data_IF_546662588426
#
_entry.id   IF_546662588426
#
_cell.length_a   1.000
_cell.length_b   1.000
_cell.length_c   1.000
_cell.angle_alpha   90.00
_cell.angle_beta   90.00
_cell.angle_gamma   90.00
#
_symmetry.space_group_name_H-M   'P 1'
#
loop_
_entity.id
_entity.type
_entity.pdbx_description
1 polymer ?
#
# COMPACT_ATOMS: atom_id res chain seq x y z
N UNK A 1 20.12 40.91 -11.20
CA UNK A 1 19.03 39.61 -11.80
C UNK A 1 19.51 38.23 -11.77
N UNK A 2 20.55 37.84 -10.81
CA UNK A 2 20.36 36.15 -10.53
C UNK A 2 19.49 35.69 -9.59
N UNK A 3 18.97 36.45 -9.54
CA UNK A 3 17.83 35.45 -8.30
C UNK A 3 16.55 35.25 -9.40
N UNK A 4 16.28 36.07 -10.15
CA UNK A 4 14.71 35.57 -11.03
C UNK A 4 15.51 34.44 -12.41
N UNK A 5 16.61 34.16 -12.75
CA UNK A 5 16.83 32.93 -13.59
C UNK A 5 16.78 31.73 -12.86
N UNK A 6 17.73 31.87 -11.44
CA UNK A 6 17.40 30.25 -10.92
C UNK A 6 16.08 30.03 -10.16
N UNK A 7 14.91 31.18 -10.16
CA UNK A 7 13.49 30.69 -9.57
C UNK A 7 12.77 29.99 -10.88
N UNK A 8 12.94 30.48 -11.92
CA UNK A 8 12.98 29.41 -13.30
C UNK A 8 12.95 28.78 -14.28
N UNK A 9 14.36 28.35 -13.69
CA UNK A 9 15.23 27.40 -14.20
C UNK A 9 14.64 25.78 -13.00
N UNK A 10 14.44 26.46 -11.70
CA UNK A 10 13.49 25.50 -10.59
C UNK A 10 12.37 25.24 -10.86
N UNK A 11 11.53 26.29 -11.33
CA UNK A 11 9.90 26.19 -11.58
C UNK A 11 9.99 25.27 -13.13
N UNK A 12 11.08 25.48 -13.96
CA UNK A 12 11.51 24.44 -15.31
C UNK A 12 11.69 22.78 -14.66
N UNK A 13 12.62 22.78 -13.77
CA UNK A 13 13.17 21.43 -13.37
C UNK A 13 11.71 20.86 -12.28
N UNK A 14 11.27 21.28 -11.53
CA UNK A 14 9.41 20.41 -11.14
C UNK A 14 8.70 20.61 -11.71
N UNK A 15 8.84 21.43 -13.03
CA UNK A 15 7.76 21.03 -14.52
C UNK A 15 7.91 19.44 -14.49
N UNK A 16 9.82 19.19 -14.72
CA UNK A 16 10.22 18.51 -15.77
C UNK A 16 9.74 16.60 -15.25
N UNK A 17 9.84 16.98 -13.49
CA UNK A 17 9.82 15.93 -12.61
C UNK A 17 8.41 15.94 -12.27
N UNK A 18 7.56 16.17 -12.28
CA UNK A 18 5.69 16.15 -12.39
C UNK A 18 5.85 15.49 -13.41
N UNK A 19 5.89 15.50 -15.01
CA UNK A 19 5.68 15.15 -16.11
C UNK A 19 6.50 13.82 -16.30
N UNK A 20 7.88 13.01 -15.47
CA UNK A 20 8.15 12.23 -16.05
C UNK A 20 7.55 11.35 -14.88
N UNK A 21 7.35 12.24 -13.69
CA UNK A 21 6.40 10.55 -12.69
C UNK A 21 5.25 10.40 -13.21
N UNK A 22 4.24 11.38 -13.70
CA UNK A 22 3.00 10.95 -14.07
C UNK A 22 3.09 10.21 -15.80
N UNK A 23 4.44 10.16 -16.34
CA UNK A 23 4.79 9.34 -17.39
C UNK A 23 4.69 8.01 -16.61
N UNK A 24 5.49 7.77 -16.08
CA UNK A 24 6.11 6.49 -15.20
C UNK A 24 4.88 6.11 -14.57
N UNK A 25 3.85 6.64 -14.43
CA UNK A 25 2.63 6.61 -14.02
C UNK A 25 1.56 5.80 -14.58
N UNK A 26 1.89 6.42 -15.78
CA UNK A 26 1.20 6.42 -17.08
C UNK A 26 1.80 4.96 -17.43
N UNK A 27 2.68 4.65 -17.70
CA UNK A 27 3.38 3.63 -18.81
C UNK A 27 3.31 2.38 -17.52
N UNK A 28 3.29 2.23 -16.45
CA UNK A 28 3.56 1.38 -15.79
C UNK A 28 2.08 0.40 -15.91
N UNK A 29 2.18 -1.50 -15.90
CA UNK A 29 0.89 -2.05 -16.21
C UNK A 29 1.00 -3.13 -15.19
N UNK A 30 0.08 -3.35 -14.21
CA UNK A 30 -0.15 -3.71 -13.39
C UNK A 30 -1.54 -4.74 -13.62
N UNK A 31 -1.32 -6.25 -14.09
CA UNK A 31 -2.30 -7.17 -15.02
C UNK A 31 -3.18 -7.12 -13.70
N UNK A 32 -4.54 -7.13 -13.98
CA UNK A 32 -5.72 -7.81 -13.17
C UNK A 32 -5.90 -9.43 -13.77
N UNK A 33 -4.83 -10.28 -13.79
CA UNK A 33 -5.44 -11.36 -14.07
C UNK A 33 -5.37 -12.39 -12.58
N UNK A 34 -6.12 -13.40 -13.07
CA UNK A 34 -6.99 -14.05 -11.96
C UNK A 34 -6.52 -15.12 -11.10
N UNK A 35 -5.96 -15.57 -10.08
CA UNK A 35 -5.39 -16.67 -9.84
C UNK A 35 -5.50 -17.94 -10.11
N UNK A 36 -5.91 -17.85 -11.48
CA UNK A 36 -6.48 -19.37 -11.94
C UNK A 36 -5.69 -19.47 -13.47
N UNK A 37 -5.46 -18.07 -13.98
CA UNK A 37 -4.72 -17.82 -15.03
C UNK A 37 -2.93 -17.73 -14.92
N UNK A 38 -3.04 -17.43 -13.61
CA UNK A 38 -1.16 -16.84 -12.72
C UNK A 38 -1.12 -18.56 -12.81
N UNK A 39 -2.11 -19.51 -12.31
CA UNK A 39 -1.82 -20.99 -12.29
C UNK A 39 -1.67 -21.82 -13.08
N UNK A 40 -2.47 -21.27 -14.68
CA UNK A 40 -2.11 -22.06 -15.61
C UNK A 40 -0.75 -21.67 -16.05
N UNK A 41 -0.38 -20.41 -16.10
CA UNK A 41 0.84 -20.09 -16.83
C UNK A 41 1.71 -19.35 -15.63
N UNK A 42 3.07 -19.89 -15.59
CA UNK A 42 3.63 -19.59 -14.73
C UNK A 42 4.32 -18.00 -15.13
N UNK A 43 4.90 -18.22 -16.15
CA UNK A 43 5.45 -16.82 -16.61
C UNK A 43 4.38 -15.64 -16.14
N UNK A 44 3.13 -15.75 -16.88
CA UNK A 44 2.06 -14.78 -16.44
C UNK A 44 2.17 -14.26 -14.35
N UNK A 45 2.41 -15.24 -13.91
CA UNK A 45 2.45 -14.99 -12.26
C UNK A 45 3.74 -14.25 -12.27
N UNK A 46 4.87 -14.93 -13.16
CA UNK A 46 6.22 -13.76 -12.56
C UNK A 46 5.92 -12.63 -12.97
N UNK A 47 5.21 -12.45 -14.91
CA UNK A 47 5.10 -10.82 -14.88
C UNK A 47 4.25 -9.91 -13.85
N UNK A 48 2.92 -10.67 -13.56
CA UNK A 48 2.82 -9.76 -12.23
C UNK A 48 2.64 -9.64 -11.34
N UNK A 49 3.97 -10.56 -10.78
CA UNK A 49 4.73 -10.23 -9.56
C UNK A 49 5.66 -9.11 -9.72
N UNK A 50 6.15 -9.25 -11.00
CA UNK A 50 7.38 -8.10 -11.38
C UNK A 50 6.93 -6.71 -11.42
N UNK A 51 5.78 -6.66 -11.83
CA UNK A 51 4.91 -5.39 -12.39
C UNK A 51 4.25 -4.53 -11.06
N UNK A 52 3.46 -5.77 -10.09
CA UNK A 52 3.21 -5.13 -9.00
C UNK A 52 4.23 -4.90 -8.49
N UNK A 53 5.53 -5.44 -8.16
CA UNK A 53 6.67 -4.74 -7.55
C UNK A 53 7.19 -3.47 -7.75
N UNK A 54 7.07 -3.25 -8.99
CA UNK A 54 7.49 -2.42 -9.75
C UNK A 54 6.64 -1.14 -9.43
N UNK A 55 5.30 -0.96 -9.49
CA UNK A 55 3.92 0.13 -9.43
C UNK A 55 4.78 0.35 -7.78
N UNK A 56 4.58 -1.08 -7.01
CA UNK A 56 4.88 -0.36 -5.42
C UNK A 56 6.08 0.68 -4.84
N UNK A 57 7.09 -0.01 -5.78
CA UNK A 57 8.20 0.81 -5.76
C UNK A 57 8.04 2.23 -6.26
N UNK A 58 7.54 2.31 -7.64
CA UNK A 58 6.99 3.96 -8.30
C UNK A 58 6.27 4.48 -7.49
N UNK A 59 5.13 3.69 -6.45
CA UNK A 59 4.42 4.87 -5.06
C UNK A 59 5.37 5.36 -4.63
N UNK A 60 6.37 4.49 -3.78
CA UNK A 60 6.62 4.58 -2.47
C UNK A 60 7.76 6.30 -3.07
N UNK A 61 8.42 6.03 -4.24
CA UNK A 61 9.36 6.81 -4.92
C UNK A 61 8.58 7.83 -5.07
N UNK A 62 7.40 8.21 -5.60
CA UNK A 62 6.61 9.70 -5.47
C UNK A 62 6.07 10.00 -4.55
N UNK A 63 5.82 9.17 -3.29
CA UNK A 63 6.10 9.70 -1.80
C UNK A 63 7.17 9.85 -1.14
N UNK A 64 8.48 10.06 -1.69
CA UNK A 64 9.54 10.97 -1.24
C UNK A 64 9.97 12.00 -1.57
N UNK A 65 8.95 12.63 -3.09
CA UNK A 65 8.56 14.18 -2.82
C UNK A 65 7.98 15.07 -2.16
N UNK A 66 7.40 14.82 -1.28
CA UNK A 66 6.74 15.17 -0.49
C UNK A 66 7.40 16.68 0.46
N UNK A 67 8.06 17.00 0.77
CA UNK A 67 8.74 17.95 0.95
C UNK A 67 9.13 19.30 0.37
N UNK A 68 9.12 18.52 -1.20
CA UNK A 68 9.23 19.54 -2.88
C UNK A 68 7.66 19.55 -3.22
N UNK A 69 6.82 18.77 -3.50
CA UNK A 69 6.39 18.80 -4.55
C UNK A 69 5.05 19.01 -3.82
N UNK A 70 3.98 20.00 -4.10
CA UNK A 70 2.48 19.95 -3.08
C UNK A 70 1.46 18.35 -3.32
N UNK A 71 0.86 18.64 -1.70
CA UNK A 71 0.41 17.14 -1.84
C UNK A 71 -0.77 17.11 -2.57
N UNK A 72 -1.42 17.85 -3.12
CA UNK A 72 -2.71 17.66 -4.05
C UNK A 72 -1.98 17.05 -5.40
N UNK A 73 -0.69 17.00 -5.97
CA UNK A 73 0.26 16.54 -6.62
C UNK A 73 0.15 14.86 -6.67
N UNK A 74 0.93 14.80 -5.06
CA UNK A 74 0.97 13.47 -4.87
C UNK A 74 0.11 12.80 -4.49
N UNK A 75 -0.72 13.08 -4.15
CA UNK A 75 -2.16 12.35 -3.83
C UNK A 75 -3.07 11.84 -5.60
N UNK A 76 -2.66 12.80 -6.18
CA UNK A 76 -3.26 12.57 -7.41
C UNK A 76 -2.53 11.66 -8.28
N UNK A 77 -1.05 11.41 -7.97
CA UNK A 77 -0.26 10.61 -8.39
C UNK A 77 -0.20 8.96 -8.25
N UNK A 78 0.05 9.05 -6.43
CA UNK A 78 0.43 7.88 -5.87
C UNK A 78 -0.95 7.56 -5.52
N UNK A 79 -2.34 8.34 -4.98
CA UNK A 79 -3.04 7.48 -4.88
C UNK A 79 -3.88 7.16 -5.79
N UNK A 80 -4.51 8.28 -6.28
CA UNK A 80 -6.01 8.51 -7.50
C UNK A 80 -5.31 7.55 -8.64
N UNK A 81 -4.27 7.85 -9.47
CA UNK A 81 -3.89 7.58 -10.74
C UNK A 81 -3.29 6.12 -10.49
N UNK A 82 -2.54 5.69 -9.12
CA UNK A 82 -1.53 4.60 -9.62
C UNK A 82 -2.21 3.43 -8.30
N UNK A 83 -2.73 4.15 -7.15
CA UNK A 83 -3.31 2.49 -5.64
C UNK A 83 -4.39 2.42 -6.37
N UNK A 84 -5.18 3.72 -6.53
CA UNK A 84 -6.55 3.10 -6.95
C UNK A 84 -6.87 2.72 -8.49
N UNK A 85 -6.67 3.74 -9.17
CA UNK A 85 -6.39 3.18 -11.05
C UNK A 85 -5.71 2.27 -11.16
N UNK A 86 -4.43 1.57 -10.44
CA UNK A 86 -4.20 0.30 -10.95
C UNK A 86 -3.57 -1.06 -9.94
N UNK A 87 -2.98 -0.63 -8.66
CA UNK A 87 -2.61 -1.48 -7.67
C UNK A 87 -4.16 -2.03 -7.36
N UNK A 88 -4.98 -1.47 -6.59
CA UNK A 88 -6.06 -2.05 -5.65
C UNK A 88 -6.99 -3.03 -6.64
N UNK A 89 -7.13 -2.63 -7.88
CA UNK A 89 -7.59 -3.75 -8.97
C UNK A 89 -6.91 -5.10 -9.03
N UNK A 90 -5.54 -5.14 -9.01
CA UNK A 90 -5.22 -6.42 -9.05
C UNK A 90 -5.16 -7.10 -7.57
N UNK A 91 -5.28 -6.01 -6.32
CA UNK A 91 -5.39 -6.81 -5.62
C UNK A 91 -6.77 -7.81 -5.35
N UNK A 92 -7.66 -6.82 -5.62
CA UNK A 92 -8.99 -7.01 -5.67
C UNK A 92 -9.11 -8.84 -6.11
N UNK A 93 -8.86 -8.57 -7.22
CA UNK A 93 -8.87 -9.53 -8.57
C UNK A 93 -8.33 -11.20 -8.15
N UNK A 94 -7.03 -10.85 -7.18
CA UNK A 94 -6.13 -11.90 -6.35
C UNK A 94 -6.90 -12.33 -4.92
N UNK A 95 -7.68 -12.07 -4.81
CA UNK A 95 -8.92 -11.73 -3.06
C UNK A 95 -8.69 -13.33 -3.09
N UNK A 96 -9.37 -14.03 -4.26
CA UNK A 96 -9.41 -15.99 -4.10
C UNK A 96 -8.27 -16.18 -3.47
N UNK A 97 -6.93 -16.23 -3.51
CA UNK A 97 -5.70 -16.22 -2.90
C UNK A 97 -5.48 -15.35 -2.09
N UNK A 98 -5.80 -15.50 -0.72
CA UNK A 98 -6.27 -14.44 0.45
C UNK A 98 -4.81 -14.57 0.66
N UNK A 99 -3.72 -15.13 1.15
CA UNK A 99 -2.50 -15.31 1.41
C UNK A 99 -1.62 -14.37 0.59
N UNK A 100 -1.65 -14.67 -0.97
CA UNK A 100 -1.29 -13.36 -1.53
C UNK A 100 -1.48 -12.43 -1.44
N UNK A 101 -2.96 -12.12 -1.42
CA UNK A 101 -3.49 -10.74 -1.39
C UNK A 101 -3.04 -10.20 -0.16
N UNK A 102 -3.04 -10.69 0.57
CA UNK A 102 -2.53 -10.18 1.99
C UNK A 102 -0.97 -9.44 2.13
N UNK A 103 -0.62 -10.24 1.73
CA UNK A 103 1.13 -10.16 1.62
C UNK A 103 1.21 -8.30 0.44
N UNK A 104 0.34 -8.96 -0.91
CA UNK A 104 0.44 -7.51 -1.33
C UNK A 104 -0.07 -6.43 -1.11
N UNK A 105 -1.40 -6.51 -0.21
CA UNK A 105 -1.81 -5.54 0.85
C UNK A 105 -0.76 -4.81 1.47
N UNK A 106 0.10 -5.87 2.45
CA UNK A 106 1.18 -5.17 3.23
C UNK A 106 2.06 -4.65 2.63
N UNK A 107 2.71 -5.21 1.72
CA UNK A 107 3.54 -3.83 0.62
C UNK A 107 3.46 -2.59 0.36
N UNK A 108 2.05 -2.48 -0.04
CA UNK A 108 1.18 -1.45 -0.33
C UNK A 108 1.61 -0.42 0.87
N UNK A 109 0.70 -1.06 1.94
CA UNK A 109 0.74 -0.09 3.08
C UNK A 109 2.24 0.42 3.76
N UNK A 110 3.29 -0.61 3.73
CA UNK A 110 4.76 -0.64 3.88
C UNK A 110 5.36 0.43 2.86
N UNK A 111 4.76 0.68 1.93
CA UNK A 111 5.66 1.67 0.46
C UNK A 111 4.61 3.03 0.65
N UNK A 112 2.93 3.23 1.34
CA UNK A 112 2.75 4.36 1.63
C UNK A 112 3.32 4.97 3.03
N UNK A 113 3.69 4.06 3.88
CA UNK A 113 4.57 4.55 5.47
C UNK A 113 5.87 4.78 5.25
N UNK A 114 6.65 4.47 4.17
CA UNK A 114 8.38 4.91 4.13
C UNK A 114 8.92 3.64 4.42
N UNK A 115 8.39 2.69 5.08
CA UNK A 115 9.10 1.97 6.19
C UNK A 115 9.18 -0.03 5.76
N UNK A 116 10.42 0.41 5.06
CA UNK A 116 10.84 -0.79 4.18
C UNK A 116 11.25 -1.55 5.60
N UNK A 117 10.93 -2.59 5.60
CA UNK A 117 11.64 -4.22 6.21
C UNK A 117 13.11 -4.35 4.78
N UNK A 118 13.78 -3.57 4.50
CA UNK A 118 15.40 -4.02 4.98
C UNK A 118 15.82 -4.99 6.03
N UNK A 119 15.91 -5.87 6.02
CA UNK A 119 16.91 -6.40 7.12
C UNK A 119 17.96 -5.49 7.09
N UNK A 120 18.24 -4.68 8.36
CA UNK A 120 19.06 -4.12 8.46
C UNK A 120 19.68 -4.91 10.05
N UNK A 121 20.77 -5.51 9.61
CA UNK A 121 21.83 -5.82 10.57
C UNK A 121 22.13 -4.99 11.45
N UNK A 122 22.40 -5.08 12.65
CA UNK A 122 22.75 -4.01 14.13
C UNK A 122 21.84 -2.97 14.65
N UNK A 123 21.06 -3.38 15.50
CA UNK A 123 21.11 -2.57 16.81
C UNK A 123 20.41 -1.45 16.63
N UNK A 124 19.66 -0.65 15.77
CA UNK A 124 18.74 0.56 16.26
C UNK A 124 17.44 0.15 16.18
N UNK A 125 16.52 0.19 17.27
CA UNK A 125 15.13 -0.12 17.12
C UNK A 125 14.29 0.65 15.98
N UNK A 126 14.27 0.45 14.49
CA UNK A 126 14.12 1.38 13.21
C UNK A 126 12.76 1.72 13.89
N UNK A 127 11.97 1.37 14.78
CA UNK A 127 10.56 1.56 14.91
C UNK A 127 10.73 2.80 15.31
N UNK A 128 11.48 3.66 15.82
CA UNK A 128 11.66 5.34 16.27
C UNK A 128 11.40 6.02 15.18
N UNK A 129 12.56 6.05 14.31
CA UNK A 129 12.35 6.64 12.77
C UNK A 129 11.26 6.71 11.92
N UNK A 130 10.45 5.32 12.31
CA UNK A 130 9.10 5.69 11.05
C UNK A 130 7.94 6.35 11.61
N UNK A 131 7.78 6.73 12.91
CA UNK A 131 6.42 7.54 13.54
C UNK A 131 6.70 8.48 13.23
N UNK A 132 7.94 9.60 12.67
CA UNK A 132 7.82 10.56 12.52
C UNK A 132 7.16 10.90 11.62
N UNK A 133 8.03 9.96 10.15
CA UNK A 133 7.87 10.53 9.04
C UNK A 133 6.47 10.26 8.66
N UNK A 134 5.65 9.42 9.32
CA UNK A 134 4.37 9.26 8.61
C UNK A 134 3.52 10.38 9.31
N UNK A 135 3.81 10.96 10.49
CA UNK A 135 2.93 11.95 11.36
C UNK A 135 2.97 13.15 10.80
N UNK A 136 3.54 13.89 10.07
CA UNK A 136 3.42 15.02 9.24
C UNK A 136 2.67 14.91 7.92
N UNK A 137 2.70 14.11 6.91
CA UNK A 137 1.61 13.85 6.23
C UNK A 137 0.35 13.02 6.09
N UNK A 138 0.58 12.48 7.20
CA UNK A 138 -0.77 11.13 7.33
C UNK A 138 -2.21 11.61 8.09
N UNK A 139 -1.03 12.26 9.70
CA UNK A 139 -1.46 12.27 11.34
C UNK A 139 -2.28 13.67 10.93
N UNK A 140 -2.67 14.93 10.10
CA UNK A 140 -3.10 16.07 10.41
C UNK A 140 -4.86 15.54 9.81
N UNK A 141 -5.52 14.85 9.95
CA UNK A 141 -6.97 14.56 9.61
C UNK A 141 -7.33 14.77 8.38
N UNK A 142 -6.51 15.44 6.73
CA UNK A 142 -7.31 15.69 5.48
C UNK A 142 -7.50 14.45 4.77
N UNK A 143 -6.35 13.34 4.98
CA UNK A 143 -6.28 12.39 4.21
C UNK A 143 -6.83 11.02 4.53
N UNK A 144 -7.55 11.17 5.74
CA UNK A 144 -8.45 9.45 5.88
C UNK A 144 -9.11 9.04 5.19
N UNK A 145 -10.51 10.10 4.66
CA UNK A 145 -11.25 9.68 3.88
C UNK A 145 -11.04 9.43 2.14
N UNK A 146 -9.48 9.88 1.82
CA UNK A 146 -8.86 9.59 0.26
C UNK A 146 -8.02 8.22 0.52
N UNK A 147 -7.68 7.97 1.65
CA UNK A 147 -7.85 6.33 1.85
C UNK A 147 -8.47 5.02 1.89
N UNK A 148 -9.78 5.65 1.83
CA UNK A 148 -11.06 4.46 2.62
C UNK A 148 -10.60 3.32 1.48
N UNK A 149 -10.53 3.37 0.01
CA UNK A 149 -10.41 2.53 -0.80
C UNK A 149 -9.56 1.46 -0.44
N UNK A 150 -8.16 1.64 0.02
CA UNK A 150 -7.40 0.71 0.94
C UNK A 150 -8.00 0.18 2.29
N UNK A 151 -8.67 0.78 2.85
CA UNK A 151 -9.20 0.22 4.15
C UNK A 151 -10.30 -0.99 3.44
N UNK A 152 -11.30 -0.65 2.21
CA UNK A 152 -12.29 -1.04 2.27
C UNK A 152 -11.46 -2.39 1.36
N UNK A 153 -10.28 -2.34 0.77
CA UNK A 153 -9.76 -3.73 0.46
C UNK A 153 -9.48 -4.55 1.34
N UNK A 154 -8.66 -3.85 2.40
CA UNK A 154 -8.61 -4.70 3.81
C UNK A 154 -9.20 -5.04 4.78
N UNK A 155 -10.63 -4.51 4.59
CA UNK A 155 -12.00 -5.17 4.89
C UNK A 155 -12.56 -6.09 4.36
N UNK A 156 -12.22 -6.21 2.64
CA UNK A 156 -12.99 -6.83 1.71
C UNK A 156 -11.98 -8.69 2.33
N UNK A 157 -10.63 -8.50 2.17
CA UNK A 157 -9.84 -9.20 2.98
C UNK A 157 -9.84 -10.13 3.77
N UNK A 158 -10.81 -9.66 5.08
CA UNK A 158 -11.55 -10.08 6.33
C UNK A 158 -12.39 -10.76 6.25
N UNK A 159 -13.70 -10.33 4.93
CA UNK A 159 -14.64 -11.11 5.26
C UNK A 159 -14.47 -12.29 4.11
N UNK A 160 -13.03 -12.36 3.01
CA UNK A 160 -13.25 -13.31 2.64
C UNK A 160 -11.73 -14.31 3.32
N UNK A 161 -11.53 -13.84 4.10
CA UNK A 161 -10.88 -14.25 5.02
C UNK A 161 -11.78 -15.60 6.01
N UNK A 162 -12.30 -14.82 6.42
CA UNK A 162 -14.17 -15.35 7.40
C UNK A 162 -15.03 -16.31 6.70
N UNK A 163 -15.07 -16.03 5.48
CA UNK A 163 -15.62 -17.35 4.83
C UNK A 163 -14.94 -18.83 4.41
N UNK A 164 -13.92 -18.38 4.44
CA UNK A 164 -12.76 -19.19 4.06
C UNK A 164 -12.51 -20.36 5.49
N UNK A 165 -12.84 -19.69 6.62
CA UNK A 165 -12.89 -20.39 8.39
C UNK A 165 -14.22 -20.82 8.18
N UNK A 166 -15.12 -20.65 7.77
CA UNK A 166 -16.50 -20.99 7.81
C UNK A 166 -16.67 -22.63 6.98
N UNK A 167 -15.44 -22.84 5.82
CA UNK A 167 -15.63 -23.60 5.09
C UNK A 167 -14.16 -24.45 5.40
N UNK A 168 -13.77 -24.50 7.03
CA UNK A 168 -13.15 -25.67 7.79
C UNK A 168 -11.11 -25.56 7.48
N UNK A 169 -11.52 -24.51 6.70
CA UNK A 169 -9.77 -24.11 6.73
C UNK A 169 -8.90 -23.67 8.27
N UNK A 170 -7.95 -24.36 9.18
CA UNK A 170 -7.47 -24.18 10.32
C UNK A 170 -7.48 -22.74 10.50
N UNK A 171 -7.94 -22.80 12.27
CA UNK A 171 -7.89 -21.53 12.86
C UNK A 171 -6.60 -21.06 12.68
N UNK A 172 -5.25 -21.93 12.96
CA UNK A 172 -4.00 -21.23 13.37
C UNK A 172 -3.62 -20.39 11.66
N UNK A 173 -3.91 -20.91 10.59
CA UNK A 173 -3.44 -20.58 8.99
C UNK A 173 -4.01 -18.83 8.90
N UNK A 174 -5.32 -19.02 9.32
CA UNK A 174 -6.28 -17.81 9.34
C UNK A 174 -6.06 -16.96 10.46
N UNK A 175 -6.12 -17.23 11.48
CA UNK A 175 -5.44 -16.61 12.48
C UNK A 175 -4.18 -15.84 12.45
N UNK A 176 -3.08 -16.13 11.67
CA UNK A 176 -2.10 -15.83 11.04
C UNK A 176 -2.43 -14.34 10.60
N UNK A 177 -3.13 -14.54 9.60
CA UNK A 177 -3.54 -13.40 8.36
C UNK A 177 -4.33 -12.47 9.06
N UNK A 178 -5.49 -13.07 9.82
CA UNK A 178 -6.28 -12.01 10.71
C UNK A 178 -5.48 -11.17 11.67
N UNK A 179 -4.37 -11.73 12.15
CA UNK A 179 -3.38 -10.68 13.10
C UNK A 179 -3.02 -9.22 12.20
N UNK A 180 -2.23 -9.74 10.69
CA UNK A 180 -1.46 -9.10 10.00
C UNK A 180 -2.80 -7.77 9.13
N UNK A 181 -4.02 -8.31 9.07
CA UNK A 181 -5.56 -7.09 8.89
C UNK A 181 -5.50 -6.15 9.73
N UNK A 182 -5.57 -6.52 10.98
CA UNK A 182 -5.94 -6.53 12.35
C UNK A 182 -4.47 -4.80 12.26
N UNK A 183 -3.40 -5.26 11.90
CA UNK A 183 -2.26 -4.36 12.21
C UNK A 183 -1.99 -3.39 11.11
N UNK A 184 -2.73 -3.57 10.48
CA UNK A 184 -2.75 -2.96 9.13
C UNK A 184 -3.86 -1.47 9.23
N UNK A 185 -4.85 -2.10 10.12
CA UNK A 185 -5.98 -1.45 10.29
C UNK A 185 -5.52 -0.60 11.60
N UNK A 186 -4.87 -1.00 12.55
CA UNK A 186 -4.17 -0.10 13.73
C UNK A 186 -3.46 0.90 13.51
N UNK A 187 -2.73 0.25 12.69
CA UNK A 187 -1.66 1.23 11.84
C UNK A 187 -2.29 2.61 11.34
N UNK A 188 -3.22 2.32 10.68
CA UNK A 188 -4.50 3.58 10.14
C UNK A 188 -5.22 4.52 10.98
N UNK A 189 -5.09 3.68 11.93
CA UNK A 189 -6.02 4.19 13.53
C UNK A 189 -7.40 4.09 13.27
N UNK A 190 -7.53 2.89 12.31
CA UNK A 190 -8.85 1.94 11.79
C UNK A 190 -9.33 1.16 13.23
N UNK A 191 -9.13 1.65 14.85
CA UNK A 191 -9.38 0.91 15.81
C UNK A 191 -11.13 0.09 16.01
N UNK A 192 -12.05 0.56 15.69
CA UNK A 192 -12.96 -0.27 15.49
C UNK A 192 -12.90 -1.44 14.73
N UNK A 193 -12.74 -1.02 13.63
CA UNK A 193 -12.89 -2.25 12.51
C UNK A 193 -11.46 -3.39 12.82
N UNK A 194 -10.53 -3.05 13.68
CA UNK A 194 -9.50 -3.91 14.08
C UNK A 194 -10.06 -4.73 15.12
N UNK A 195 -10.87 -4.06 15.73
CA UNK A 195 -11.41 -4.91 17.16
C UNK A 195 -12.64 -5.55 16.73
N UNK A 196 -12.96 -5.51 15.41
CA UNK A 196 -14.11 -6.31 14.84
C UNK A 196 -13.48 -7.64 14.33
N UNK A 197 -12.33 -7.55 13.68
CA UNK A 197 -11.23 -8.56 13.23
C UNK A 197 -11.09 -9.23 14.12
N UNK A 198 -10.46 -8.59 15.31
CA UNK A 198 -9.69 -9.54 16.60
C UNK A 198 -11.42 -10.24 17.49
N UNK A 199 -12.47 -9.87 17.02
CA UNK A 199 -13.86 -10.57 17.97
C UNK A 199 -13.71 -11.88 17.02
N UNK A 200 -13.77 -11.45 15.58
CA UNK A 200 -14.27 -12.30 14.84
C UNK A 200 -13.52 -13.99 14.47
N UNK A 201 -12.13 -13.74 14.80
CA UNK A 201 -11.30 -14.94 14.57
C UNK A 201 -10.85 -14.56 16.40
N UNK A 202 -11.28 -14.18 16.96
CA UNK A 202 -10.81 -14.87 18.51
C UNK A 202 -9.51 -15.04 19.01
N UNK A 203 -8.48 -13.48 18.43
CA UNK A 203 -7.68 -12.89 18.47
C UNK A 203 -7.50 -12.43 20.02
N UNK A 204 -6.33 -13.01 20.75
CA UNK A 204 -6.02 -11.91 21.62
C UNK A 204 -5.66 -10.81 21.50
N UNK A 205 -5.95 -9.41 22.22
CA UNK A 205 -5.70 -8.14 22.31
C UNK A 205 -4.19 -8.21 22.88
N UNK A 206 -3.62 -8.18 22.09
CA UNK A 206 -2.08 -7.87 22.36
C UNK A 206 -2.44 -5.88 22.45
N UNK A 207 -2.10 -5.23 23.24
CA UNK A 207 -2.04 -3.84 23.33
C UNK A 207 -0.91 -3.39 23.08
#
# INVERSE_FOLDING_TARGET
>A
MKGIAASEALAELLVTIRTGLSEAVAYIMVPTWSPLVMKAEPNAALVAAYQFGMSVRLMRNICFWKEILALPVLEKLALDDLLYGKILPHVRNITSDVQYAVKRTERIVASLSGCGQAQMPHKIPAVFLCFHFLRDIYCKNLCSHKLQPLVDCVLLLGKTLERRLAYGVTESETGGLARRLKKMLVERNEYDSARDIARRFHLKEAF
#
